data_IF_830030278279
#
_entry.id   IF_830030278279
#
_cell.length_a   1.000
_cell.length_b   1.000
_cell.length_c   1.000
_cell.angle_alpha   90.00
_cell.angle_beta   90.00
_cell.angle_gamma   90.00
#
_symmetry.space_group_name_H-M   'P 1'
#
loop_
_entity.id
_entity.type
_entity.pdbx_description
1 polymer ?
#
# COMPACT_ATOMS: atom_id res chain seq x y z
N UNK A 1 8.33 7.54 14.14
CA UNK A 1 7.21 8.27 13.30
C UNK A 1 7.75 7.31 11.39
N UNK A 2 6.40 7.56 11.18
CA UNK A 2 6.16 6.61 9.87
C UNK A 2 6.43 8.00 8.68
N UNK A 3 6.84 6.95 7.74
CA UNK A 3 7.50 8.12 6.28
C UNK A 3 7.05 7.19 5.05
N UNK A 4 6.28 7.88 4.44
CA UNK A 4 6.20 7.12 3.27
C UNK A 4 7.37 6.89 2.37
N UNK A 5 7.69 5.66 1.95
CA UNK A 5 9.87 5.51 0.85
C UNK A 5 10.72 4.95 2.22
N UNK A 6 11.78 4.32 1.24
CA UNK A 6 12.43 3.83 1.83
C UNK A 6 13.54 4.68 2.69
N UNK A 7 13.57 4.23 3.86
CA UNK A 7 14.24 5.00 4.60
C UNK A 7 15.77 4.30 5.56
N UNK A 8 16.51 4.46 5.95
CA UNK A 8 18.12 3.82 6.37
C UNK A 8 17.54 3.70 8.06
N UNK A 9 18.22 2.91 8.35
CA UNK A 9 18.76 2.61 10.04
C UNK A 9 18.69 3.80 11.08
N UNK A 10 19.72 4.92 10.20
CA UNK A 10 19.94 6.13 10.84
C UNK A 10 19.04 7.14 11.00
N UNK A 11 17.87 7.06 10.20
CA UNK A 11 16.79 7.88 9.72
C UNK A 11 16.82 9.05 8.48
N UNK A 12 17.53 8.19 7.62
CA UNK A 12 17.97 9.19 6.54
C UNK A 12 16.73 8.71 5.31
N UNK A 13 15.77 9.08 5.23
CA UNK A 13 14.88 9.42 4.50
C UNK A 13 16.10 9.22 2.94
N UNK A 14 15.94 8.11 1.86
CA UNK A 14 16.48 8.02 0.57
C UNK A 14 15.44 8.94 -0.73
N UNK A 15 14.53 9.06 -0.41
CA UNK A 15 13.71 9.11 -1.52
C UNK A 15 12.26 9.20 -1.54
N UNK A 16 11.19 10.48 -1.01
CA UNK A 16 9.52 10.34 -0.61
C UNK A 16 9.29 10.87 -1.80
N UNK A 17 8.44 10.24 -3.15
CA UNK A 17 8.07 10.88 -4.24
C UNK A 17 6.78 11.52 -3.92
N UNK A 18 5.99 10.92 -2.48
CA UNK A 18 4.75 11.15 -2.43
C UNK A 18 4.94 12.97 -2.34
N UNK A 19 5.88 12.92 -1.22
CA UNK A 19 5.79 13.96 -0.03
C UNK A 19 7.03 14.90 -0.72
N UNK A 20 7.30 14.94 -2.03
CA UNK A 20 8.32 15.26 -2.75
C UNK A 20 9.85 15.12 -1.95
N UNK A 21 10.24 14.66 -1.07
CA UNK A 21 11.22 15.31 -0.72
C UNK A 21 12.47 14.35 -1.29
N UNK A 22 13.71 14.91 -1.40
CA UNK A 22 14.98 14.05 -1.57
C UNK A 22 15.48 13.51 -0.17
N UNK A 23 16.75 13.44 -0.17
CA UNK A 23 17.85 12.93 0.87
C UNK A 23 18.18 13.66 2.00
N UNK A 24 17.40 13.00 2.60
CA UNK A 24 17.81 13.81 4.21
C UNK A 24 17.81 13.16 5.25
N UNK A 25 18.11 13.50 5.84
CA UNK A 25 17.79 12.97 7.58
C UNK A 25 16.32 13.37 8.63
N UNK A 26 15.63 12.73 8.12
CA UNK A 26 14.31 13.43 8.97
C UNK A 26 14.08 12.82 10.22
N UNK A 27 14.76 11.62 10.84
CA UNK A 27 15.09 11.88 12.55
C UNK A 27 16.13 12.53 12.83
N UNK A 28 16.61 13.24 12.65
CA UNK A 28 17.74 14.08 12.91
C UNK A 28 17.26 15.34 13.22
N UNK A 29 16.21 15.86 11.87
CA UNK A 29 16.11 17.70 11.25
C UNK A 29 14.73 17.07 12.62
N UNK A 30 13.95 16.34 12.51
CA UNK A 30 12.27 16.36 13.84
C UNK A 30 13.16 16.26 15.06
N UNK A 31 14.22 15.72 15.76
CA UNK A 31 14.81 15.56 17.23
C UNK A 31 15.62 17.44 17.07
N UNK A 32 15.64 18.18 16.20
CA UNK A 32 15.87 19.29 16.36
C UNK A 32 14.84 20.29 16.81
N UNK A 33 14.02 20.17 15.87
CA UNK A 33 12.63 21.03 16.24
C UNK A 33 12.14 20.58 17.30
N UNK A 34 12.47 19.21 17.93
CA UNK A 34 11.72 19.10 19.25
C UNK A 34 12.32 19.33 20.43
N UNK A 35 13.49 20.02 20.30
CA UNK A 35 14.13 20.51 21.40
C UNK A 35 14.88 19.34 22.34
N UNK A 36 15.64 18.11 21.10
CA UNK A 36 16.54 17.66 21.56
C UNK A 36 15.78 15.93 21.41
N UNK A 37 14.62 15.53 21.30
CA UNK A 37 13.59 14.47 21.92
C UNK A 37 14.25 13.79 20.75
N UNK A 38 14.96 12.41 21.11
CA UNK A 38 15.18 11.15 20.28
C UNK A 38 14.34 10.58 19.55
N UNK A 39 14.60 10.48 17.91
CA UNK A 39 13.44 10.28 17.16
C UNK A 39 13.73 8.98 16.48
N UNK A 40 13.04 8.38 16.23
CA UNK A 40 13.47 7.10 14.98
C UNK A 40 11.94 7.33 13.81
N UNK A 41 12.65 7.06 12.79
CA UNK A 41 11.82 6.83 11.85
C UNK A 41 12.31 6.21 11.05
N UNK A 42 11.11 5.13 10.24
CA UNK A 42 10.90 3.91 9.68
C UNK A 42 10.15 3.86 8.26
N UNK A 43 9.96 3.26 7.48
CA UNK A 43 8.83 2.64 6.30
C UNK A 43 7.59 2.71 7.03
N UNK A 44 6.46 4.01 6.67
CA UNK A 44 5.21 4.15 7.23
C UNK A 44 4.47 2.74 7.79
N UNK A 45 4.15 1.13 6.76
CA UNK A 45 3.96 0.43 6.82
C UNK A 45 4.51 -0.93 7.89
N UNK A 46 6.15 -0.19 7.52
CA UNK A 46 6.70 -1.09 8.38
C UNK A 46 6.27 -0.58 10.21
N UNK A 47 6.32 0.60 10.19
CA UNK A 47 6.22 1.75 11.70
C UNK A 47 4.61 0.81 11.98
N UNK A 48 3.68 0.81 11.32
CA UNK A 48 2.55 0.06 11.58
C UNK A 48 2.50 -1.05 11.76
N UNK A 49 3.20 -2.06 11.21
CA UNK A 49 3.27 -3.43 11.27
C UNK A 49 3.78 -3.78 13.33
N UNK A 50 4.67 -2.46 13.77
CA UNK A 50 5.13 -2.95 15.00
C UNK A 50 4.08 -2.39 16.03
N UNK A 51 3.28 -1.21 15.41
CA UNK A 51 2.22 -0.72 16.14
C UNK A 51 1.04 -2.16 16.44
N UNK A 52 1.05 -2.53 15.64
CA UNK A 52 0.36 -3.93 15.37
C UNK A 52 0.81 -4.75 16.41
N UNK A 53 1.91 -5.49 16.29
CA UNK A 53 2.72 -6.42 16.95
C UNK A 53 2.58 -5.79 18.26
N UNK A 54 2.81 -4.56 18.60
CA UNK A 54 2.64 -3.76 20.09
C UNK A 54 1.44 -3.71 20.96
N UNK A 55 0.42 -3.61 20.34
CA UNK A 55 -0.97 -2.78 20.80
C UNK A 55 -1.58 -3.38 20.04
N UNK A 56 -1.94 -3.66 18.97
CA UNK A 56 -2.74 -4.69 18.11
C UNK A 56 -3.11 -5.97 17.66
N UNK A 57 -3.57 -6.36 16.34
CA UNK A 57 -4.11 -7.74 16.37
C UNK A 57 -2.52 -8.76 16.43
N UNK A 58 -1.26 -7.78 15.84
CA UNK A 58 -0.04 -9.17 16.52
C UNK A 58 -0.20 -8.96 17.97
N UNK A 59 -0.24 -8.63 18.84
CA UNK A 59 0.30 -8.17 20.03
C UNK A 59 0.39 -9.90 20.88
N UNK A 60 1.48 -10.28 21.23
CA UNK A 60 2.45 -10.97 22.09
C UNK A 60 2.56 -11.85 20.66
N UNK A 61 2.82 -11.91 19.48
CA UNK A 61 3.19 -12.76 18.62
C UNK A 61 4.91 -11.95 18.00
N UNK A 62 6.06 -12.69 17.89
CA UNK A 62 7.00 -12.38 17.09
C UNK A 62 7.32 -12.45 16.13
N UNK A 63 6.65 -12.97 15.53
CA UNK A 63 6.19 -13.22 13.64
C UNK A 63 5.10 -12.49 13.14
N UNK A 64 5.08 -11.59 12.28
CA UNK A 64 3.47 -11.09 12.02
C UNK A 64 3.80 -10.58 10.67
N UNK A 65 2.94 -10.49 9.82
CA UNK A 65 2.74 -10.16 8.54
C UNK A 65 1.84 -9.01 8.33
N UNK A 66 2.13 -7.75 8.65
CA UNK A 66 1.14 -7.05 8.24
C UNK A 66 0.89 -6.17 7.08
N UNK A 67 -0.43 -6.09 6.52
CA UNK A 67 -0.99 -5.97 4.88
C UNK A 67 -2.22 -4.45 4.93
N UNK A 68 -1.35 -3.68 4.33
CA UNK A 68 -2.69 -2.63 4.34
C UNK A 68 -2.97 -2.61 2.78
N UNK A 69 -4.67 -2.65 2.89
CA UNK A 69 -5.03 -2.34 1.77
C UNK A 69 -5.80 -0.42 1.58
N UNK A 70 -5.14 0.14 1.27
CA UNK A 70 -5.12 1.57 1.14
C UNK A 70 -5.48 1.83 -0.40
N UNK A 71 -5.18 3.54 -0.53
CA UNK A 71 -4.87 4.26 -2.23
C UNK A 71 -3.86 2.89 -2.55
N UNK A 72 -2.96 2.80 -2.20
CA UNK A 72 -1.98 1.24 -2.55
C UNK A 72 -2.13 -0.17 -1.59
N UNK A 73 -1.29 -0.94 -1.80
CA UNK A 73 -1.17 -1.56 -0.81
C UNK A 73 0.26 -1.68 -0.40
N UNK A 74 0.66 -1.43 1.07
CA UNK A 74 1.66 -1.79 1.80
C UNK A 74 1.78 -3.52 2.17
N UNK A 75 3.10 -2.92 2.78
CA UNK A 75 3.67 -4.44 3.85
C UNK A 75 4.15 -3.97 5.02
N UNK A 76 4.49 -4.90 6.12
CA UNK A 76 5.36 -4.97 6.91
C UNK A 76 6.02 -6.57 7.54
N UNK A 77 6.84 -6.78 7.42
CA UNK A 77 7.13 -8.18 7.88
C UNK A 77 8.32 -8.02 8.93
N UNK A 78 7.36 -8.55 10.35
CA UNK A 78 8.21 -8.86 11.34
C UNK A 78 8.55 -10.43 11.29
N UNK A 79 9.88 -10.60 12.14
CA UNK A 79 10.18 -11.55 12.33
C UNK A 79 11.22 -11.62 13.40
N UNK A 80 10.94 -12.87 14.50
CA UNK A 80 11.34 -12.63 15.49
C UNK A 80 12.00 -11.27 16.55
N UNK A 81 10.34 -10.58 16.61
CA UNK A 81 10.41 -9.09 16.69
C UNK A 81 11.21 -8.42 16.54
N UNK A 82 11.70 -8.46 15.23
CA UNK A 82 12.43 -7.42 14.36
C UNK A 82 11.70 -7.24 12.94
N UNK A 83 12.14 -5.92 12.61
CA UNK A 83 11.42 -5.00 10.98
C UNK A 83 12.53 -5.78 9.81
N UNK A 84 12.00 -6.57 9.25
CA UNK A 84 12.55 -6.93 7.93
C UNK A 84 12.74 -6.10 6.74
N UNK A 85 13.78 -5.47 7.05
CA UNK A 85 13.26 -4.28 6.06
C UNK A 85 14.13 -4.23 4.75
N UNK A 86 15.02 -5.82 4.67
CA UNK A 86 15.54 -6.11 3.60
C UNK A 86 17.20 -5.22 3.16
N UNK A 87 18.16 -5.56 2.27
CA UNK A 87 19.18 -4.73 2.20
C UNK A 87 18.98 -3.28 1.58
N UNK A 88 18.24 -3.36 1.19
CA UNK A 88 17.91 -2.16 0.18
C UNK A 88 16.63 -1.40 1.04
N UNK A 89 15.97 -1.63 2.45
CA UNK A 89 14.76 -1.20 2.28
C UNK A 89 13.89 -1.33 1.90
N UNK A 90 13.56 -2.40 1.06
CA UNK A 90 12.52 -2.66 0.56
C UNK A 90 11.52 -3.81 1.01
N UNK A 91 12.14 -4.41 1.78
CA UNK A 91 11.43 -5.08 2.67
C UNK A 91 10.06 -5.60 3.17
N UNK A 92 9.07 -5.99 2.70
CA UNK A 92 7.47 -5.85 2.66
C UNK A 92 6.78 -4.99 2.09
N UNK A 93 7.52 -4.31 0.83
CA UNK A 93 7.12 -4.16 -0.64
C UNK A 93 6.58 -4.93 -1.29
N UNK A 94 5.28 -5.37 -0.44
CA UNK A 94 4.57 -7.19 -1.38
C UNK A 94 3.60 -6.20 -2.24
N UNK A 95 3.03 -5.14 -2.04
CA UNK A 95 1.95 -4.62 -2.91
C UNK A 95 2.95 -4.92 -4.27
N UNK A 96 3.90 -4.35 -4.65
CA UNK A 96 4.59 -4.76 -5.79
C UNK A 96 5.42 -6.26 -6.10
N UNK A 97 4.69 -6.94 -5.71
CA UNK A 97 4.79 -8.60 -6.14
C UNK A 97 4.04 -8.51 -7.73
N UNK A 98 4.88 -9.21 -8.40
CA UNK A 98 4.03 -9.18 -9.93
C UNK A 98 3.03 -10.79 -9.72
N UNK A 99 1.82 -10.47 -10.66
CA UNK A 99 0.31 -10.75 -10.03
C UNK A 99 0.35 -11.51 -11.60
N UNK A 100 0.43 -10.29 -12.42
CA UNK A 100 -0.72 -10.79 -13.79
C UNK A 100 1.23 -10.25 -14.84
N UNK A 101 1.56 -11.39 -15.24
CA UNK A 101 2.39 -11.13 -16.19
C UNK A 101 1.93 -10.14 -17.60
N UNK A 102 1.06 -10.19 -18.10
CA UNK A 102 0.69 -9.95 -19.45
C UNK A 102 -0.08 -8.79 -19.06
N UNK A 103 0.29 -7.81 -18.39
CA UNK A 103 -0.48 -6.03 -17.50
C UNK A 103 0.72 -5.30 -18.67
N UNK A 104 -0.58 -4.51 -19.52
CA UNK A 104 -0.08 -3.83 -20.35
C UNK A 104 0.40 -2.52 -19.59
N UNK A 105 -0.23 -2.03 -18.73
CA UNK A 105 -0.07 -0.76 -18.11
C UNK A 105 1.16 -0.74 -16.79
N UNK A 106 1.96 0.48 -16.63
CA UNK A 106 2.83 0.28 -15.77
C UNK A 106 2.40 0.63 -14.18
N UNK A 107 2.46 -0.10 -12.90
CA UNK A 107 2.19 0.72 -11.77
C UNK A 107 3.56 1.41 -11.52
N UNK A 108 2.98 2.62 -10.71
CA UNK A 108 3.99 3.34 -9.99
C UNK A 108 5.65 3.10 -9.86
N UNK A 109 5.71 2.02 -9.48
CA UNK A 109 7.34 1.76 -9.52
C UNK A 109 7.74 1.56 -10.32
N UNK A 110 6.98 1.39 -11.90
CA UNK A 110 7.87 1.03 -12.97
C UNK A 110 7.57 -0.36 -13.63
N UNK A 111 7.26 -0.94 -12.71
CA UNK A 111 7.15 -2.52 -13.24
C UNK A 111 5.47 -2.61 -13.83
N UNK A 112 4.92 -3.74 -14.13
CA UNK A 112 4.09 -4.57 -14.60
C UNK A 112 3.26 -5.50 -13.97
N UNK A 113 1.77 -5.22 -13.57
CA UNK A 113 1.10 -6.71 -13.05
C UNK A 113 1.25 -6.61 -11.80
N UNK A 114 1.62 -5.96 -11.07
CA UNK A 114 1.71 -5.48 -9.18
C UNK A 114 0.43 -5.93 -8.61
N UNK A 115 0.36 -6.45 -7.77
CA UNK A 115 -0.95 -6.80 -6.21
C UNK A 115 -1.10 -5.30 -6.48
N UNK A 116 -0.81 -4.55 -6.42
CA UNK A 116 -1.37 -3.01 -5.83
C UNK A 116 -1.97 -2.64 -6.95
N UNK A 117 -2.12 -3.06 -8.23
CA UNK A 117 -2.85 -2.66 -9.68
C UNK A 117 -4.01 -3.13 -9.29
N UNK A 118 -4.70 -4.21 -8.67
CA UNK A 118 -5.57 -5.00 -8.40
C UNK A 118 -6.08 -5.41 -7.18
N UNK A 119 -5.20 -5.39 -6.05
CA UNK A 119 -5.92 -5.18 -4.39
C UNK A 119 -5.81 -4.16 -3.89
N UNK A 120 -5.54 -2.85 -4.48
CA UNK A 120 -6.14 -1.59 -4.08
C UNK A 120 -6.92 -0.96 -3.59
N UNK A 121 -7.59 0.29 -3.39
CA UNK A 121 -8.44 1.00 -3.63
C UNK A 121 -8.53 1.67 -4.93
N UNK A 122 -7.63 1.93 -5.73
CA UNK A 122 -7.44 2.08 -7.18
C UNK A 122 -7.24 1.34 -7.83
N UNK A 123 -6.81 0.32 -7.68
CA UNK A 123 -6.92 -1.37 -7.99
C UNK A 123 -8.36 -1.72 -8.76
N UNK A 124 -9.20 -1.47 -7.50
CA UNK A 124 -10.51 -2.19 -7.55
C UNK A 124 -11.42 -0.88 -8.53
N UNK A 125 -11.20 0.20 -8.63
CA UNK A 125 -11.86 0.80 -9.46
C UNK A 125 -11.22 0.46 -11.16
N UNK A 126 -10.03 0.26 -11.27
CA UNK A 126 -9.49 0.46 -12.51
C UNK A 126 -9.62 -0.83 -13.00
N UNK A 127 -9.73 -2.33 -12.18
CA UNK A 127 -10.40 -3.34 -13.05
C UNK A 127 -11.82 -3.39 -13.21
N UNK A 128 -13.24 -3.06 -12.00
CA UNK A 128 -13.99 -2.49 -12.37
C UNK A 128 -14.22 -2.04 -13.40
N UNK A 129 -13.49 -0.64 -13.81
CA UNK A 129 -13.45 0.28 -15.33
C UNK A 129 -13.26 -0.84 -16.70
N UNK A 130 -12.45 -1.33 -16.47
CA UNK A 130 -11.81 -2.25 -17.14
C UNK A 130 -12.83 -3.33 -17.67
N UNK A 131 -13.64 -4.13 -16.75
CA UNK A 131 -14.39 -4.98 -16.57
C UNK A 131 -15.90 -4.07 -17.29
N UNK A 132 -16.28 -3.31 -16.92
CA UNK A 132 -17.48 -2.86 -17.64
C UNK A 132 -17.08 -2.40 -19.33
N UNK A 133 -15.70 -1.51 -19.44
CA UNK A 133 -15.39 -1.21 -20.86
C UNK A 133 -15.33 -2.71 -21.80
N UNK A 134 -15.32 -3.97 -21.51
CA UNK A 134 -15.04 -5.33 -21.87
C UNK A 134 -16.22 -5.68 -22.00
N UNK A 135 -17.53 -5.74 -21.22
CA UNK A 135 -18.94 -6.28 -21.23
C UNK A 135 -19.69 -5.17 -21.05
N UNK A 136 -19.70 -4.56 -22.37
CA UNK A 136 -21.02 -2.89 -22.23
C UNK A 136 -22.60 -3.80 -22.57
N UNK A 137 -22.54 -5.01 -22.57
CA UNK A 137 -24.44 -5.15 -22.23
C UNK A 137 -24.71 -6.45 -20.93
N UNK A 138 -23.79 -6.01 -20.11
CA UNK A 138 -24.00 -6.21 -18.66
C UNK A 138 -24.53 -5.17 -18.17
N UNK A 139 -25.36 -5.28 -17.63
CA UNK A 139 -26.02 -4.24 -16.12
C UNK A 139 -25.16 -4.00 -15.41
N UNK A 140 -24.86 -2.87 -14.92
CA UNK A 140 -24.33 -2.40 -13.75
C UNK A 140 -24.92 -0.86 -13.41
N UNK A 141 -24.46 -0.59 -12.01
CA UNK A 141 -24.69 0.09 -11.27
C UNK A 141 -23.60 1.14 -11.13
N UNK A 142 -22.85 1.08 -11.91
CA UNK A 142 -21.27 1.57 -11.86
C UNK A 142 -21.16 2.48 -13.07
N UNK A 143 -21.06 3.67 -13.04
CA UNK A 143 -21.28 4.55 -13.80
C UNK A 143 -19.97 5.32 -14.51
N UNK A 144 -19.34 4.30 -15.82
CA UNK A 144 -17.87 5.09 -16.18
C UNK A 144 -18.12 7.18 -16.11
N UNK A 145 -19.39 7.35 -16.50
CA UNK A 145 -19.17 9.02 -17.07
C UNK A 145 -19.06 9.28 -15.47
N UNK A 146 -20.33 9.09 -14.80
CA UNK A 146 -20.32 9.90 -13.41
C UNK A 146 -18.38 9.74 -12.41
N UNK A 147 -18.21 8.38 -12.65
CA UNK A 147 -16.70 7.64 -12.33
C UNK A 147 -17.73 7.31 -10.74
N UNK A 148 -16.55 6.33 -9.75
CA UNK A 148 -17.06 5.58 -8.73
C UNK A 148 -15.68 5.06 -7.77
N UNK A 149 -16.26 5.43 -6.80
CA UNK A 149 -14.79 4.79 -5.55
C UNK A 149 -14.57 3.70 -5.48
N UNK A 150 -13.78 2.95 -5.06
CA UNK A 150 -13.62 1.51 -4.15
C UNK A 150 -14.56 1.17 -3.35
N UNK A 151 -15.13 1.96 -2.81
CA UNK A 151 -17.00 1.84 -1.92
C UNK A 151 -17.80 1.17 -2.50
N UNK A 152 -17.81 2.16 -4.00
CA UNK A 152 -19.59 1.81 -4.62
C UNK A 152 -19.02 0.44 -5.22
N UNK A 153 -17.99 -0.02 -5.36
CA UNK A 153 -17.12 -1.19 -6.41
C UNK A 153 -17.76 -2.08 -4.95
N UNK A 154 -17.07 -2.26 -4.21
CA UNK A 154 -17.75 -3.03 -2.93
C UNK A 154 -19.02 -3.12 -2.53
N UNK A 155 -19.72 -1.93 -2.69
CA UNK A 155 -20.79 -2.07 -2.24
C UNK A 155 -21.94 -2.74 -3.42
N UNK A 156 -21.57 -2.49 -4.81
CA UNK A 156 -22.19 -2.94 -5.47
C UNK A 156 -22.12 -4.27 -5.85
N UNK A 157 -20.90 -4.87 -5.40
CA UNK A 157 -20.35 -6.46 -5.46
C UNK A 157 -21.13 -6.87 -4.11
N UNK A 158 -21.55 -6.11 -3.03
CA UNK A 158 -22.42 -6.97 -1.84
C UNK A 158 -23.67 -6.70 -2.37
N UNK A 159 -24.67 -6.22 -3.43
CA UNK A 159 -25.55 -6.04 -3.98
C UNK A 159 -25.58 -6.66 -5.32
N UNK A 160 -24.66 -7.95 -5.54
CA UNK A 160 -24.41 -8.77 -6.67
C UNK A 160 -24.85 -8.29 -8.30
N UNK A 161 -23.88 -6.69 -8.28
CA UNK A 161 -23.87 -6.31 -9.18
C UNK A 161 -22.30 -7.35 -9.92
N UNK A 162 -22.88 -7.58 -11.45
CA UNK A 162 -21.30 -8.24 -11.70
C UNK A 162 -20.70 -7.73 -12.37
N UNK A 163 -20.42 -5.95 -12.56
CA UNK A 163 -18.99 -5.30 -12.40
C UNK A 163 -18.45 -5.23 -10.95
N UNK A 164 -19.15 -4.96 -10.17
CA UNK A 164 -18.46 -5.25 -8.54
C UNK A 164 -18.49 -6.48 -8.24
N UNK A 165 -18.68 -7.43 -8.39
CA UNK A 165 -18.07 -8.75 -8.22
C UNK A 165 -16.82 -9.10 -8.81
N UNK A 166 -16.87 -9.23 -10.47
CA UNK A 166 -15.44 -9.41 -10.98
C UNK A 166 -14.36 -8.45 -10.88
N UNK A 167 -14.51 -7.52 -10.00
CA UNK A 167 -13.73 -6.62 -9.39
C UNK A 167 -12.61 -7.16 -8.33
N UNK A 168 -13.75 -7.99 -7.47
CA UNK A 168 -13.06 -8.33 -5.98
C UNK A 168 -12.80 -9.65 -5.93
N UNK A 169 -13.29 -10.56 -6.92
CA UNK A 169 -12.83 -11.82 -7.26
C UNK A 169 -11.48 -12.15 -7.38
#
# INVERSE_FOLDING_TARGET
MGVPGPIKDDGTVLKCVNLGWGVFNVAQSLSVLCGGIKVKAGNDANVAALGEMWQGGGKGHQDVVMITLGTGVGGGIIREGKIVAGVNGAGGEIGHMPMVDDESECCGCGKKGCLEQYASANGLVRVAERYIAAHRDVATKLDLNAGFTAKDVCDAAKAGDAAGIAAVE
#
